data_IF_369153891971
#
_entry.id   IF_369153891971
#
_cell.length_a   1.000
_cell.length_b   1.000
_cell.length_c   1.000
_cell.angle_alpha   90.00
_cell.angle_beta   90.00
_cell.angle_gamma   90.00
#
_symmetry.space_group_name_H-M   'P 1'
#
loop_
_entity.id
_entity.type
_entity.pdbx_description
1 polymer ?
#
# COMPACT_ATOMS: atom_id res chain seq x y z
N UNK A 1 6.69 -16.37 4.29
CA UNK A 1 6.97 -15.43 3.21
C UNK A 1 6.45 -15.57 2.30
N UNK A 2 5.69 -14.22 1.87
CA UNK A 2 4.79 -14.26 0.58
C UNK A 2 5.59 -14.05 -0.59
N UNK A 3 5.20 -15.44 -1.89
CA UNK A 3 5.82 -16.00 -2.74
C UNK A 3 6.23 -15.02 -3.75
N UNK A 4 5.38 -13.80 -4.16
CA UNK A 4 5.41 -12.41 -4.54
C UNK A 4 7.20 -11.54 -4.81
N UNK A 5 6.99 -11.84 -2.98
CA UNK A 5 8.54 -11.44 -2.65
C UNK A 5 9.77 -11.24 -3.83
N UNK A 6 9.90 -12.55 -4.25
CA UNK A 6 10.83 -13.55 -4.95
C UNK A 6 10.80 -12.89 -6.66
N UNK A 7 9.67 -12.14 -6.98
CA UNK A 7 9.52 -11.56 -8.48
C UNK A 7 9.58 -10.15 -8.30
N UNK A 8 10.43 -9.56 -7.28
CA UNK A 8 10.61 -8.36 -7.42
C UNK A 8 9.54 -7.07 -6.98
N UNK A 9 8.71 -7.69 -6.72
CA UNK A 9 6.72 -6.71 -6.88
C UNK A 9 6.85 -5.76 -5.35
N UNK A 10 7.72 -6.40 -3.93
CA UNK A 10 8.12 -5.15 -3.36
C UNK A 10 8.84 -3.80 -3.74
N UNK A 11 10.17 -4.13 -4.57
CA UNK A 11 10.67 -3.06 -4.54
C UNK A 11 9.92 -2.70 -5.74
N UNK A 12 9.58 -2.61 -6.64
CA UNK A 12 8.27 -1.63 -7.61
C UNK A 12 7.65 -0.98 -6.92
N UNK A 13 7.35 -1.80 -5.61
CA UNK A 13 6.08 -0.72 -4.92
C UNK A 13 7.26 0.04 -4.13
N UNK A 14 7.75 -0.13 -3.96
CA UNK A 14 8.48 1.03 -2.65
C UNK A 14 8.80 1.85 -3.86
N UNK A 15 9.62 1.29 -5.29
CA UNK A 15 10.13 2.66 -6.64
C UNK A 15 8.67 3.43 -6.63
N UNK A 16 7.50 2.99 -6.75
CA UNK A 16 6.32 3.32 -7.25
C UNK A 16 5.62 4.64 -5.87
N UNK A 17 5.94 4.49 -5.00
CA UNK A 17 5.32 5.77 -4.03
C UNK A 17 6.55 6.57 -3.34
N UNK A 18 7.78 5.65 -3.72
CA UNK A 18 9.06 6.77 -2.96
C UNK A 18 8.66 8.20 -3.17
N UNK A 19 8.18 9.23 -4.19
CA UNK A 19 8.53 10.39 -4.19
C UNK A 19 6.59 10.74 -3.34
N UNK A 20 6.52 10.06 -3.10
CA UNK A 20 5.08 10.25 -2.42
C UNK A 20 5.28 11.08 -1.21
N UNK A 21 4.76 12.42 -0.82
CA UNK A 21 5.00 13.52 0.00
C UNK A 21 3.55 14.34 0.49
N UNK A 22 3.40 14.68 1.78
CA UNK A 22 2.39 15.34 2.63
C UNK A 22 1.08 14.48 2.58
N UNK A 23 -0.01 14.46 2.34
CA UNK A 23 -1.09 13.67 2.44
C UNK A 23 -1.46 13.24 1.16
N UNK A 24 -1.59 11.92 0.97
CA UNK A 24 -1.45 10.81 -0.09
C UNK A 24 -3.04 10.43 -0.25
N UNK A 25 -3.72 10.13 -1.34
CA UNK A 25 -4.79 9.62 -1.47
C UNK A 25 -4.41 7.78 -2.01
N UNK A 26 -4.20 6.58 -1.78
CA UNK A 26 -4.63 6.10 -2.48
C UNK A 26 -5.85 4.73 -2.94
N UNK A 27 -5.88 4.82 -4.23
CA UNK A 27 -6.93 4.43 -5.10
C UNK A 27 -7.30 3.12 -4.96
N UNK A 28 -7.93 2.03 -4.69
CA UNK A 28 -7.75 1.03 -5.21
C UNK A 28 -6.39 -0.19 -4.16
N UNK A 29 -6.67 0.30 -3.12
CA UNK A 29 -5.44 0.00 -1.79
C UNK A 29 -5.59 -1.13 -2.15
N UNK A 30 -6.38 -1.70 -2.26
CA UNK A 30 -6.60 -3.24 -2.02
C UNK A 30 -6.52 -3.97 -0.61
N UNK A 31 -5.28 -4.86 -0.77
CA UNK A 31 -4.99 -5.68 0.54
C UNK A 31 -3.82 -4.44 1.65
N UNK A 32 -3.68 -3.37 0.72
CA UNK A 32 -2.56 -2.31 1.97
C UNK A 32 -1.38 -3.04 1.28
N UNK A 33 -1.06 -3.70 0.55
CA UNK A 33 0.25 -4.05 -0.23
C UNK A 33 1.67 -2.74 0.01
N UNK A 34 0.98 -1.32 -0.40
CA UNK A 34 1.78 -0.50 -0.64
C UNK A 34 2.32 0.30 0.60
N UNK A 35 0.97 0.23 1.91
CA UNK A 35 1.18 0.84 2.46
C UNK A 35 2.54 1.25 3.28
N UNK A 36 3.32 -0.06 3.68
CA UNK A 36 4.54 -0.12 4.33
C UNK A 36 5.61 1.01 3.48
N UNK A 37 5.47 0.94 2.42
CA UNK A 37 6.55 1.64 1.42
C UNK A 37 6.29 2.93 2.09
N UNK A 38 4.99 3.57 1.84
CA UNK A 38 4.65 5.42 2.53
C UNK A 38 5.53 5.75 3.55
N UNK A 39 6.84 6.40 3.63
CA UNK A 39 7.80 6.36 4.27
C UNK A 39 7.56 8.05 5.14
N UNK A 40 7.43 8.71 3.26
CA UNK A 40 7.55 10.06 3.87
C UNK A 40 6.33 10.91 3.77
N UNK A 41 5.21 10.58 4.19
CA UNK A 41 4.04 11.15 4.30
C UNK A 41 3.46 11.83 5.45
N UNK A 42 2.65 12.80 5.49
CA UNK A 42 1.40 13.11 6.86
C UNK A 42 0.42 12.36 7.30
N UNK A 43 0.04 11.43 6.11
CA UNK A 43 -1.06 10.87 6.11
C UNK A 43 -1.45 10.04 5.08
N UNK A 44 -1.89 8.59 4.92
CA UNK A 44 -2.51 7.98 3.64
C UNK A 44 -4.23 7.57 4.08
N UNK A 45 -4.88 8.09 2.92
CA UNK A 45 -6.14 7.76 3.10
C UNK A 45 -6.02 6.85 1.63
N UNK A 46 -7.14 5.50 2.03
CA UNK A 46 -6.93 4.22 0.88
C UNK A 46 -7.87 3.88 1.15
N UNK A 47 -8.45 4.03 -0.35
CA UNK A 47 -9.97 3.31 -0.64
C UNK A 47 -10.03 2.60 -1.41
N UNK A 48 -10.85 1.12 -0.93
CA UNK A 48 -10.93 -0.14 -1.59
C UNK A 48 -12.84 -0.32 -1.72
N UNK A 49 -13.09 -0.75 -2.54
CA UNK A 49 -14.67 -0.92 -3.21
C UNK A 49 -14.66 -2.17 -2.34
N UNK A 50 -13.80 -3.13 -2.39
CA UNK A 50 -14.15 -4.67 -2.14
C UNK A 50 -13.83 -4.96 -0.70
N UNK A 51 -14.61 -5.52 0.15
CA UNK A 51 -15.18 -5.64 1.92
C UNK A 51 -14.21 -6.74 1.85
N UNK A 52 -14.04 -7.57 1.19
CA UNK A 52 -12.68 -8.51 1.49
C UNK A 52 -11.50 -8.33 1.45
N UNK A 53 -11.30 -7.15 0.57
CA UNK A 53 -9.98 -6.77 0.72
C UNK A 53 -9.37 -5.78 1.81
N UNK A 54 -10.77 -5.06 2.02
CA UNK A 54 -10.86 -3.90 2.60
C UNK A 54 -10.73 -5.11 4.09
N UNK A 55 -10.82 -6.01 4.75
CA UNK A 55 -10.81 -6.69 5.86
C UNK A 55 -9.32 -7.03 5.81
N UNK A 56 -8.57 -7.00 4.81
CA UNK A 56 -7.07 -7.62 4.65
C UNK A 56 -6.49 -6.50 4.97
N UNK A 57 -6.70 -5.52 4.31
CA UNK A 57 -6.10 -4.04 4.76
C UNK A 57 -6.17 -3.78 6.19
N UNK A 58 -7.21 -3.76 6.44
CA UNK A 58 -7.08 -2.92 8.03
C UNK A 58 -6.55 -4.04 8.98
N UNK A 59 -5.63 -5.28 9.06
CA UNK A 59 -4.79 -5.94 9.33
C UNK A 59 -3.34 -5.24 9.28
N UNK A 60 -3.32 -4.28 8.69
CA UNK A 60 -2.05 -3.53 7.92
C UNK A 60 -2.00 -2.32 8.45
N UNK A 61 -3.18 -1.38 9.17
CA UNK A 61 -3.27 -0.14 9.67
C UNK A 61 -3.53 -0.37 11.22
#
# INVERSE_FOLDING_TARGET
>A
MDHLDAAGLGERRQRLVARARGRVLEIGAGTGRNLPFYRHVAEVVALEPDAAMTKRLRVRV
#
